data_IF_667411002207
#
_entry.id   IF_667411002207
#
_cell.length_a   1.000
_cell.length_b   1.000
_cell.length_c   1.000
_cell.angle_alpha   90.00
_cell.angle_beta   90.00
_cell.angle_gamma   90.00
#
_symmetry.space_group_name_H-M   'P 1'
#
loop_
_entity.id
_entity.type
_entity.pdbx_description
1 polymer ?
#
# COMPACT_ATOMS: atom_id res chain seq x y z
N UNK A 1 2.40 14.87 -38.95
CA UNK A 1 3.12 13.51 -38.06
C UNK A 1 3.85 14.36 -36.49
N UNK A 2 3.77 15.92 -36.46
CA UNK A 2 4.19 16.79 -34.98
C UNK A 2 3.36 16.45 -34.56
N UNK A 3 1.98 15.97 -34.48
CA UNK A 3 1.05 16.18 -33.55
C UNK A 3 1.02 14.96 -32.91
N UNK A 4 1.34 13.53 -32.81
CA UNK A 4 1.38 12.17 -32.67
C UNK A 4 2.80 12.42 -31.93
N UNK A 5 3.99 13.18 -32.02
CA UNK A 5 4.76 13.12 -31.11
C UNK A 5 4.46 13.53 -29.70
N UNK A 6 3.96 14.70 -29.64
CA UNK A 6 3.41 14.98 -27.98
C UNK A 6 2.53 14.29 -27.35
N UNK A 7 1.81 13.40 -27.78
CA UNK A 7 1.41 12.20 -27.12
C UNK A 7 1.45 11.68 -26.33
N UNK A 8 2.99 11.23 -26.80
CA UNK A 8 3.83 10.00 -26.25
C UNK A 8 5.02 10.70 -24.85
N UNK A 9 4.75 12.05 -24.73
CA UNK A 9 5.77 12.46 -23.73
C UNK A 9 4.78 12.38 -22.30
N UNK A 10 3.32 12.53 -22.76
CA UNK A 10 2.63 12.08 -21.41
C UNK A 10 2.43 11.27 -20.30
N UNK A 11 2.71 9.81 -21.04
CA UNK A 11 2.66 8.85 -20.66
C UNK A 11 4.15 8.24 -19.84
N UNK A 12 5.24 9.08 -20.08
CA UNK A 12 6.46 8.72 -19.56
C UNK A 12 6.77 8.76 -18.09
N UNK A 13 6.11 10.27 -17.44
CA UNK A 13 6.50 9.97 -15.93
C UNK A 13 6.04 9.51 -14.78
N UNK A 14 6.03 8.41 -14.81
CA UNK A 14 6.04 7.16 -13.76
C UNK A 14 7.77 7.25 -12.88
N UNK A 15 7.76 8.67 -12.50
CA UNK A 15 9.14 8.15 -11.48
C UNK A 15 8.80 7.19 -10.89
N UNK A 16 9.29 6.13 -10.13
CA UNK A 16 9.25 5.21 -9.78
C UNK A 16 10.70 5.40 -8.10
N UNK A 17 9.39 6.39 -7.60
CA UNK A 17 10.48 6.80 -6.29
C UNK A 17 10.66 4.84 -5.82
N UNK A 18 11.54 4.59 -5.40
CA UNK A 18 12.18 3.50 -4.91
C UNK A 18 11.20 3.29 -4.00
N UNK A 19 10.40 2.12 -3.61
CA UNK A 19 9.02 2.21 -2.64
C UNK A 19 9.92 1.90 -1.20
N UNK A 20 9.78 2.46 -0.31
CA UNK A 20 10.54 1.77 0.95
C UNK A 20 9.66 1.45 1.72
N UNK A 21 10.17 -0.09 1.48
CA UNK A 21 9.08 -1.25 2.68
C UNK A 21 10.05 -1.17 3.44
N UNK A 22 10.95 -0.80 4.10
CA UNK A 22 11.99 -1.09 5.06
C UNK A 22 10.94 -0.96 6.12
N UNK A 23 9.94 0.20 6.38
CA UNK A 23 9.25 0.90 7.71
C UNK A 23 8.24 -0.26 7.41
N UNK A 24 7.50 -0.71 6.66
CA UNK A 24 6.39 -1.44 6.90
C UNK A 24 6.74 -2.91 7.46
N UNK A 25 8.50 -3.24 6.34
CA UNK A 25 9.03 -4.52 7.15
C UNK A 25 8.96 -4.48 8.87
N UNK A 26 9.52 -3.25 8.89
CA UNK A 26 10.33 -2.96 10.62
C UNK A 26 8.70 -2.97 11.54
N UNK A 27 7.98 -2.71 10.88
CA UNK A 27 6.48 -2.36 11.88
C UNK A 27 6.15 -3.80 11.80
N UNK A 28 6.34 -4.96 10.63
CA UNK A 28 5.80 -6.31 11.02
C UNK A 28 6.52 -6.83 12.02
N UNK A 29 7.89 -7.08 11.80
CA UNK A 29 8.98 -7.48 12.52
C UNK A 29 8.80 -6.94 14.36
N UNK A 30 8.13 -5.73 14.50
CA UNK A 30 7.53 -5.28 15.52
C UNK A 30 6.60 -5.51 16.31
N UNK A 31 5.97 -6.72 15.32
CA UNK A 31 4.18 -6.80 15.73
C UNK A 31 3.33 -5.55 15.53
N UNK A 32 3.44 -4.60 15.07
CA UNK A 32 2.63 -3.82 14.84
C UNK A 32 2.28 -3.31 13.50
N UNK A 33 0.76 -4.22 13.61
CA UNK A 33 0.04 -4.62 12.59
C UNK A 33 -0.69 -3.11 11.72
N UNK A 34 -1.14 -2.61 12.49
CA UNK A 34 -1.56 -1.34 12.44
C UNK A 34 -0.70 -0.38 11.75
N UNK A 35 0.46 0.37 12.12
CA UNK A 35 1.60 1.02 11.42
C UNK A 35 2.14 0.34 9.80
N UNK A 36 2.23 -1.01 9.93
CA UNK A 36 2.28 -2.22 8.27
C UNK A 36 1.68 -1.68 7.70
N UNK A 37 0.07 -2.08 8.11
CA UNK A 37 -0.89 -1.72 6.94
C UNK A 37 -1.01 -0.10 6.62
N UNK A 38 -0.59 0.51 7.52
CA UNK A 38 -0.81 1.95 6.89
C UNK A 38 0.48 2.24 5.68
N UNK A 39 1.76 2.15 6.18
CA UNK A 39 2.54 1.97 5.08
C UNK A 39 2.35 1.21 3.78
N UNK A 40 2.06 -0.28 4.32
CA UNK A 40 1.76 -0.90 2.71
C UNK A 40 0.81 -0.77 2.37
N UNK A 41 -0.45 -0.19 2.57
CA UNK A 41 -1.29 0.47 1.77
C UNK A 41 -1.09 2.19 0.88
N UNK A 42 -0.01 3.12 1.70
CA UNK A 42 0.69 3.95 0.72
C UNK A 42 1.79 3.22 -0.31
N UNK A 43 2.54 2.52 0.19
CA UNK A 43 2.97 2.06 -1.01
C UNK A 43 2.55 1.29 -1.89
N UNK A 44 1.66 0.44 -1.28
CA UNK A 44 0.43 0.13 -2.68
C UNK A 44 -0.19 0.94 -4.04
N UNK A 45 -0.62 1.99 -2.89
CA UNK A 45 -1.22 3.10 -3.88
C UNK A 45 -0.08 4.14 -4.94
N UNK A 46 0.74 3.93 -4.67
CA UNK A 46 2.20 3.98 -5.61
C UNK A 46 2.74 3.52 -6.36
N UNK A 47 1.96 2.39 -6.46
CA UNK A 47 1.84 1.33 -7.25
C UNK A 47 2.94 -0.01 -7.20
N UNK A 48 3.49 0.26 -5.73
CA UNK A 48 4.01 -1.27 -5.34
C UNK A 48 3.61 -2.75 -5.43
N UNK A 49 4.04 -3.46 -6.51
CA UNK A 49 3.44 -4.67 -5.96
C UNK A 49 4.40 -5.29 -4.91
N UNK A 50 5.33 -5.15 -4.66
CA UNK A 50 5.80 -5.96 -3.38
C UNK A 50 5.02 -5.36 -2.33
N UNK A 51 4.42 -4.10 -1.86
CA UNK A 51 3.58 -3.64 -0.92
C UNK A 51 1.89 -4.36 -1.15
N UNK A 52 1.43 -4.68 -2.30
CA UNK A 52 0.57 -4.93 -2.39
C UNK A 52 0.26 -6.54 -1.93
N UNK A 53 1.54 -7.32 -2.46
CA UNK A 53 1.66 -8.70 -1.82
C UNK A 53 1.70 -8.96 -0.56
N UNK A 54 2.34 -8.01 0.37
CA UNK A 54 2.50 -8.04 1.31
C UNK A 54 1.28 -7.52 2.04
N UNK A 55 0.75 -6.63 2.13
CA UNK A 55 -0.43 -6.21 2.54
C UNK A 55 -1.81 -7.16 2.50
N UNK A 56 -1.81 -8.05 0.91
CA UNK A 56 -2.39 -9.36 1.27
C UNK A 56 -2.22 -10.47 2.00
N UNK A 57 -1.25 -10.55 1.86
CA UNK A 57 -0.57 -11.97 3.06
C UNK A 57 -0.68 -11.24 4.46
N UNK A 58 -0.51 -10.33 4.71
CA UNK A 58 -0.81 -9.60 6.35
C UNK A 58 -2.20 -9.57 6.30
N UNK A 59 -3.36 -9.62 5.43
CA UNK A 59 -4.62 -9.54 5.64
C UNK A 59 -5.11 -11.18 6.01
N UNK A 60 -4.63 -12.12 4.81
CA UNK A 60 -4.87 -13.46 4.64
C UNK A 60 -4.13 -14.07 6.25
N UNK A 61 -3.52 -13.59 6.75
CA UNK A 61 -3.34 -14.36 7.91
C UNK A 61 -3.54 -13.83 9.11
N UNK A 62 -3.97 -12.90 9.49
CA UNK A 62 -4.61 -12.31 10.07
C UNK A 62 -4.19 -12.21 11.15
N UNK A 63 -2.36 -12.11 11.57
CA UNK A 63 -1.22 -12.45 12.45
C UNK A 63 -1.02 -11.07 13.01
N UNK A 64 -1.29 -9.88 12.54
CA UNK A 64 -0.95 -8.62 12.90
C UNK A 64 -2.18 -7.70 13.40
N UNK A 65 -3.08 -8.00 12.67
CA UNK A 65 -4.60 -6.92 12.77
C UNK A 65 -4.62 -7.31 14.06
N UNK A 66 -4.99 -7.12 15.19
CA UNK A 66 -6.43 -7.17 16.52
C UNK A 66 -7.57 -6.99 15.92
N UNK A 67 -8.66 -7.21 15.83
CA UNK A 67 -10.04 -6.75 15.53
C UNK A 67 -9.80 -5.66 16.60
N UNK A 68 -10.05 -4.55 15.48
CA UNK A 68 -10.67 -3.21 16.61
C UNK A 68 -12.23 -3.63 16.48
N UNK A 69 -12.46 -3.36 17.23
CA UNK A 69 -14.23 -4.13 17.10
C UNK A 69 -14.37 -2.40 16.89
N UNK A 70 -13.72 -1.35 17.39
CA UNK A 70 -13.99 -0.14 17.23
C UNK A 70 -14.15 0.86 15.61
N UNK A 71 -14.10 -0.11 15.02
CA UNK A 71 -13.96 0.34 13.65
C UNK A 71 -15.37 -0.65 12.63
N UNK A 72 -15.42 -1.91 13.43
CA UNK A 72 -16.94 -2.55 12.79
C UNK A 72 -18.04 -1.82 13.22
N UNK A 73 -18.06 -0.88 14.15
CA UNK A 73 -19.13 0.06 14.51
C UNK A 73 -19.15 1.34 13.04
N UNK A 74 -18.00 1.79 12.80
CA UNK A 74 -18.02 2.96 11.93
C UNK A 74 -18.55 2.37 10.66
N UNK A 75 -18.34 0.90 10.36
CA UNK A 75 -18.71 0.51 8.62
C UNK A 75 -20.36 -0.02 8.86
N UNK A 76 -20.84 0.28 9.84
CA UNK A 76 -22.29 -0.13 10.05
C UNK A 76 -23.45 1.06 10.20
N UNK A 77 -22.72 2.47 10.70
CA UNK A 77 -23.05 3.53 9.83
C UNK A 77 -23.05 4.53 8.63
N UNK A 78 -22.46 3.87 7.75
CA UNK A 78 -22.91 4.41 6.59
C UNK A 78 -23.84 3.13 5.48
#
# INVERSE_FOLDING_TARGET
MKKLTLLLIFFSFSHNAMADLDTARKAIAAGDGKKAVVELTRLAGEGSGDAQYELGKLYAEGILIQPEPSRALLALSL
#
